data_IF_592758423499
#
_entry.id   IF_592758423499
#
_cell.length_a   1.000
_cell.length_b   1.000
_cell.length_c   1.000
_cell.angle_alpha   90.00
_cell.angle_beta   90.00
_cell.angle_gamma   90.00
#
_symmetry.space_group_name_H-M   'P 1'
#
loop_
_entity.id
_entity.type
_entity.pdbx_description
1 polymer ?
#
# COMPACT_ATOMS: atom_id res chain seq x y z
N UNK A 1 53.93 -61.22 -42.67
CA UNK A 1 55.10 -60.95 -41.51
C UNK A 1 54.71 -60.26 -40.66
N UNK A 2 53.95 -60.31 -39.69
CA UNK A 2 54.60 -60.68 -38.18
C UNK A 2 54.01 -60.09 -37.08
N UNK A 3 53.52 -60.80 -36.60
CA UNK A 3 53.69 -60.69 -35.00
C UNK A 3 54.45 -59.61 -34.35
N UNK A 4 53.59 -59.17 -32.91
CA UNK A 4 52.91 -60.22 -31.87
C UNK A 4 53.21 -59.44 -30.07
N UNK A 5 51.82 -59.71 -29.77
CA UNK A 5 51.44 -59.61 -28.77
C UNK A 5 52.43 -59.38 -27.43
N UNK A 6 51.90 -58.44 -26.21
CA UNK A 6 51.63 -58.87 -25.26
C UNK A 6 51.39 -57.56 -24.01
N UNK A 7 49.74 -57.69 -23.08
CA UNK A 7 49.92 -57.90 -21.88
C UNK A 7 50.43 -57.34 -20.77
N UNK A 8 49.58 -56.84 -20.17
CA UNK A 8 49.45 -56.81 -18.63
C UNK A 8 49.29 -55.36 -17.96
N UNK A 9 47.95 -55.56 -17.63
CA UNK A 9 47.46 -55.34 -16.10
C UNK A 9 47.66 -54.20 -15.15
N UNK A 10 46.80 -53.89 -14.23
CA UNK A 10 46.07 -53.43 -13.57
C UNK A 10 46.84 -52.34 -12.95
N UNK A 11 46.29 -51.09 -11.80
CA UNK A 11 46.23 -51.34 -10.44
C UNK A 11 45.00 -49.96 -10.01
N UNK A 12 44.31 -50.45 -8.92
CA UNK A 12 43.32 -49.30 -8.73
C UNK A 12 43.47 -48.47 -8.00
N UNK A 13 42.75 -47.57 -8.03
CA UNK A 13 43.22 -46.15 -7.26
C UNK A 13 41.39 -45.79 -7.19
N UNK A 14 40.48 -45.65 -5.92
CA UNK A 14 39.46 -45.14 -5.82
C UNK A 14 39.90 -43.81 -5.07
N UNK A 15 39.01 -42.71 -5.51
CA UNK A 15 39.28 -41.57 -4.86
C UNK A 15 37.65 -41.15 -4.92
N UNK A 16 36.37 -40.98 -4.14
CA UNK A 16 35.32 -41.15 -4.23
C UNK A 16 35.24 -39.16 -3.92
N UNK A 17 34.82 -38.17 -4.82
CA UNK A 17 34.38 -37.02 -4.10
C UNK A 17 33.45 -36.78 -4.14
N UNK A 18 32.73 -36.72 -3.11
CA UNK A 18 31.29 -36.44 -2.71
C UNK A 18 30.81 -34.74 -3.13
N UNK A 19 30.65 -34.81 -3.85
CA UNK A 19 30.19 -32.94 -4.56
C UNK A 19 28.99 -33.06 -3.97
N UNK A 20 28.35 -32.59 -2.81
CA UNK A 20 27.09 -32.29 -2.62
C UNK A 20 26.45 -31.55 -3.19
N UNK A 21 25.37 -31.75 -3.97
CA UNK A 21 25.00 -30.53 -4.87
C UNK A 21 23.67 -30.44 -4.01
N UNK A 22 23.65 -28.92 -3.22
CA UNK A 22 22.79 -28.49 -3.25
C UNK A 22 21.69 -28.06 -4.14
N UNK A 23 20.35 -28.70 -4.12
CA UNK A 23 19.12 -28.60 -4.81
C UNK A 23 18.95 -27.35 -4.07
N UNK A 24 18.89 -26.24 -5.34
CA UNK A 24 18.25 -25.00 -5.11
C UNK A 24 16.78 -25.55 -5.32
N UNK A 25 16.39 -25.20 -4.30
CA UNK A 25 14.50 -25.48 -4.09
C UNK A 25 13.87 -24.56 -5.21
N UNK A 26 13.56 -24.86 -6.39
CA UNK A 26 12.53 -24.27 -7.34
C UNK A 26 11.19 -23.91 -6.16
N UNK A 27 10.94 -22.32 -6.09
CA UNK A 27 9.94 -21.87 -5.59
C UNK A 27 9.02 -22.22 -6.77
N UNK A 28 8.03 -22.98 -6.61
CA UNK A 28 7.22 -23.45 -7.01
C UNK A 28 6.13 -22.14 -7.95
N UNK A 29 5.74 -21.86 -9.06
CA UNK A 29 4.69 -20.79 -9.64
C UNK A 29 3.53 -21.05 -8.93
N UNK A 30 2.93 -21.92 -8.37
CA UNK A 30 2.06 -22.61 -7.84
C UNK A 30 1.82 -21.54 -6.25
N UNK A 31 3.02 -21.32 -5.78
CA UNK A 31 3.30 -20.69 -4.19
C UNK A 31 3.24 -19.36 -4.09
N UNK A 32 3.90 -18.63 -5.04
CA UNK A 32 3.60 -17.41 -5.38
C UNK A 32 2.15 -16.91 -5.62
N UNK A 33 1.60 -17.57 -6.17
CA UNK A 33 -0.15 -17.02 -6.76
C UNK A 33 -1.21 -17.06 -5.84
N UNK A 34 -0.54 -17.96 -4.55
CA UNK A 34 -1.14 -18.23 -3.37
C UNK A 34 -0.88 -17.06 -2.17
N UNK A 35 0.24 -16.76 -2.63
CA UNK A 35 1.03 -15.09 -1.53
C UNK A 35 0.43 -14.17 -2.49
N UNK A 36 -0.09 -13.97 -3.63
CA UNK A 36 -0.20 -12.80 -4.01
C UNK A 36 -1.72 -12.74 -3.66
N UNK A 37 -2.68 -13.51 -3.97
CA UNK A 37 -4.21 -13.90 -3.79
C UNK A 37 -4.41 -13.58 -2.34
N UNK A 38 -3.39 -14.02 -1.13
CA UNK A 38 -3.40 -13.44 0.34
C UNK A 38 -3.15 -12.00 0.33
N UNK A 39 -2.09 -11.28 -0.43
CA UNK A 39 -2.01 -10.34 -0.04
C UNK A 39 -1.61 -9.10 -1.05
N UNK A 40 -2.78 -9.09 -2.02
CA UNK A 40 -2.92 -8.28 -3.24
C UNK A 40 -1.81 -7.00 -3.07
N UNK A 41 -1.27 -6.63 -3.79
CA UNK A 41 -0.44 -5.23 -4.05
C UNK A 41 -1.24 -4.51 -3.88
N UNK A 42 -0.56 -3.14 -2.96
CA UNK A 42 -1.08 -2.14 -2.27
C UNK A 42 -0.35 -1.00 -2.80
N UNK A 43 -0.95 -0.01 -3.24
CA UNK A 43 -0.28 1.78 -3.18
C UNK A 43 -1.33 2.55 -1.75
N UNK A 44 -0.29 2.68 -0.94
CA UNK A 44 -0.60 3.58 0.07
C UNK A 44 -0.32 5.15 -0.48
N UNK A 45 -1.12 5.95 -0.76
CA UNK A 45 -1.40 7.38 -0.63
C UNK A 45 -1.36 8.34 -0.34
N UNK A 46 -0.55 9.71 -0.24
CA UNK A 46 -0.16 10.42 0.69
C UNK A 46 -0.48 12.01 0.09
N UNK A 47 -1.13 12.88 -0.10
CA UNK A 47 -1.27 14.26 -0.21
C UNK A 47 -0.26 15.15 0.64
N UNK A 48 0.26 15.65 0.50
CA UNK A 48 1.41 16.90 1.16
C UNK A 48 1.43 18.19 0.69
N UNK A 49 1.27 19.10 1.70
CA UNK A 49 1.57 20.27 1.40
C UNK A 49 2.09 21.10 2.43
N UNK A 50 3.32 21.41 2.94
CA UNK A 50 4.00 22.38 3.70
C UNK A 50 3.48 21.65 5.12
N UNK A 51 3.65 20.33 5.20
CA UNK A 51 3.43 19.34 6.38
C UNK A 51 5.08 18.82 7.15
N UNK A 52 5.97 18.92 6.65
CA UNK A 52 7.61 18.65 7.18
C UNK A 52 6.94 18.31 8.45
N UNK A 53 6.18 19.03 9.52
CA UNK A 53 6.92 18.62 11.16
C UNK A 53 6.00 17.58 11.41
N UNK A 54 4.81 16.71 10.19
CA UNK A 54 4.21 15.82 10.68
C UNK A 54 5.21 14.46 9.93
N UNK A 55 5.46 14.69 8.84
CA UNK A 55 6.29 13.24 8.34
C UNK A 55 6.98 12.30 8.92
N UNK A 56 7.66 12.35 10.00
CA UNK A 56 8.07 11.56 10.62
C UNK A 56 7.18 10.54 11.18
N UNK A 57 6.32 11.26 12.07
CA UNK A 57 4.67 10.44 11.99
C UNK A 57 4.31 9.58 11.41
N UNK A 58 3.62 10.23 10.13
CA UNK A 58 3.09 9.55 8.90
C UNK A 58 4.54 8.43 7.84
N UNK A 59 5.78 8.70 8.04
CA UNK A 59 6.56 7.33 8.09
C UNK A 59 6.38 6.80 9.44
N UNK A 60 6.53 6.61 10.06
CA UNK A 60 6.31 5.65 11.34
C UNK A 60 4.70 5.14 11.23
N UNK A 61 3.77 5.75 11.36
CA UNK A 61 2.53 5.01 10.79
C UNK A 61 2.63 4.19 9.36
N UNK A 62 3.43 4.14 8.34
CA UNK A 62 3.65 3.33 7.22
C UNK A 62 4.54 2.52 7.37
N UNK A 63 6.17 2.45 8.33
CA UNK A 63 6.71 1.31 8.76
C UNK A 63 5.61 0.29 9.26
N UNK A 64 5.22 0.46 10.68
CA UNK A 64 4.67 -0.09 11.76
C UNK A 64 3.62 -0.65 10.97
N UNK A 65 2.60 -0.82 9.44
CA UNK A 65 1.76 -1.66 9.22
C UNK A 65 2.36 -3.09 9.24
N UNK A 66 1.27 -4.00 9.59
CA UNK A 66 1.38 -5.14 9.29
C UNK A 66 0.93 -6.41 8.10
N UNK A 67 1.35 -5.32 7.04
CA UNK A 67 1.15 -5.78 5.95
C UNK A 67 2.81 -6.05 5.17
N UNK A 68 2.88 -6.68 4.37
CA UNK A 68 4.02 -7.27 3.91
C UNK A 68 4.83 -5.82 3.28
N UNK A 69 5.81 -5.29 3.53
CA UNK A 69 5.91 -4.26 2.92
C UNK A 69 6.70 -4.33 1.24
N UNK A 70 6.94 -5.37 0.93
CA UNK A 70 7.50 -6.50 -0.06
C UNK A 70 5.94 -5.83 -1.53
N UNK A 71 4.59 -5.96 -0.72
CA UNK A 71 3.47 -6.13 -1.30
C UNK A 71 2.77 -4.73 -1.21
N UNK A 72 3.89 -3.44 -0.97
CA UNK A 72 3.35 -2.23 -0.65
C UNK A 72 4.19 -1.28 -1.74
N UNK A 73 3.84 -0.58 -2.13
CA UNK A 73 4.40 1.12 -2.47
C UNK A 73 3.41 2.23 -1.92
N UNK A 74 4.81 3.01 -1.41
CA UNK A 74 3.99 4.66 -1.21
C UNK A 74 4.41 5.93 -2.02
N UNK A 75 2.66 6.11 -2.93
CA UNK A 75 2.75 7.46 -3.28
C UNK A 75 2.73 8.60 -2.41
N UNK A 76 3.75 9.82 -2.85
CA UNK A 76 3.48 10.89 -2.17
C UNK A 76 3.72 11.82 -3.39
N UNK A 77 2.48 12.76 -3.14
CA UNK A 77 2.19 14.05 -3.79
C UNK A 77 2.93 15.61 -2.95
N UNK A 78 3.54 16.18 -3.44
CA UNK A 78 4.06 17.17 -2.73
C UNK A 78 3.66 18.27 -3.45
N UNK A 79 2.87 19.20 -3.36
CA UNK A 79 2.58 20.86 -4.17
C UNK A 79 2.99 21.84 -3.18
N UNK A 80 3.80 21.36 -2.08
CA UNK A 80 4.14 22.49 -1.02
C UNK A 80 5.25 23.24 -1.84
N UNK A 81 5.74 24.62 -0.79
CA UNK A 81 6.46 25.05 -1.29
C UNK A 81 7.67 24.72 -0.06
N UNK A 82 7.75 23.93 1.03
CA UNK A 82 8.69 23.01 1.45
C UNK A 82 8.42 22.08 1.10
N UNK A 83 9.55 21.52 -0.07
CA UNK A 83 9.56 20.18 -0.06
C UNK A 83 9.96 19.15 1.35
N UNK A 84 9.54 18.09 0.98
CA UNK A 84 9.61 16.77 2.01
C UNK A 84 10.62 15.86 1.18
N UNK A 85 11.24 16.12 0.03
CA UNK A 85 11.87 14.88 -0.53
C UNK A 85 13.23 14.46 0.30
N UNK A 86 13.84 15.52 0.88
CA UNK A 86 14.72 14.93 1.79
C UNK A 86 14.61 13.80 2.61
N UNK A 87 13.26 14.13 3.30
CA UNK A 87 13.30 13.16 4.11
C UNK A 87 12.59 11.80 3.86
N UNK A 88 12.21 11.43 2.56
CA UNK A 88 11.59 10.45 2.10
C UNK A 88 12.09 9.63 1.44
N UNK A 89 13.34 10.01 0.31
CA UNK A 89 13.69 9.84 -0.29
C UNK A 89 14.64 8.36 -0.48
N UNK A 90 14.72 8.47 0.77
CA UNK A 90 15.87 6.85 0.87
C UNK A 90 14.67 5.88 1.51
N UNK A 91 13.60 5.96 1.32
CA UNK A 91 12.74 4.72 2.03
C UNK A 91 11.83 4.16 0.76
N UNK A 92 12.98 2.48 0.79
CA UNK A 92 12.55 1.74 0.08
C UNK A 92 11.10 1.67 -0.93
N UNK A 93 9.79 2.11 -0.35
CA UNK A 93 8.85 1.75 -0.62
C UNK A 93 8.26 3.10 -1.49
N UNK A 94 8.81 4.51 -1.49
CA UNK A 94 8.54 5.79 -1.15
C UNK A 94 8.56 6.00 -3.06
N UNK A 95 7.64 6.72 -3.76
CA UNK A 95 7.53 7.09 -5.00
C UNK A 95 6.93 8.53 -4.74
N UNK A 96 8.14 9.66 -4.44
CA UNK A 96 7.51 10.86 -4.56
C UNK A 96 7.65 11.81 -5.57
N UNK A 97 6.66 12.17 -5.83
CA UNK A 97 5.99 13.39 -6.84
C UNK A 97 6.24 14.86 -6.33
N UNK A 98 7.05 15.83 -7.00
CA UNK A 98 6.95 17.38 -6.69
C UNK A 98 6.11 17.84 -7.28
N UNK A 99 5.66 19.29 -7.37
CA UNK A 99 4.97 20.18 -7.92
C UNK A 99 4.82 21.14 -7.67
N UNK A 100 5.30 22.26 -8.37
CA UNK A 100 5.31 23.65 -8.35
C UNK A 100 4.24 24.54 -8.23
N UNK A 101 3.72 24.23 -8.27
CA UNK A 101 2.01 25.01 -8.20
C UNK A 101 0.71 23.85 -7.30
N UNK A 102 0.48 24.91 -5.74
CA UNK A 102 -0.60 24.30 -5.29
C UNK A 102 -1.69 23.61 -6.06
N UNK A 103 -1.94 22.36 -5.98
CA UNK A 103 -3.09 22.36 -6.35
C UNK A 103 -4.93 21.96 -5.82
N UNK A 104 -6.15 21.97 -6.04
CA UNK A 104 -7.20 21.41 -5.55
C UNK A 104 -6.83 19.86 -4.68
N UNK A 105 -7.37 19.38 -3.91
CA UNK A 105 -7.39 18.23 -3.30
C UNK A 105 -7.56 16.90 -4.23
N UNK A 106 -9.31 17.48 -4.80
CA UNK A 106 -9.80 16.45 -5.67
C UNK A 106 -8.33 16.24 -6.77
N UNK A 107 -7.49 17.49 -7.55
CA UNK A 107 -6.62 16.71 -8.47
C UNK A 107 -5.66 15.99 -7.73
N UNK A 108 -5.20 16.23 -7.09
CA UNK A 108 -4.29 15.72 -5.93
C UNK A 108 -4.55 14.39 -5.54
N UNK A 109 -5.63 14.25 -5.45
CA UNK A 109 -6.09 12.39 -5.32
C UNK A 109 -6.10 11.89 -6.83
N UNK A 110 -6.61 12.66 -7.75
CA UNK A 110 -6.67 12.15 -9.28
C UNK A 110 -5.15 11.64 -9.86
N UNK A 111 -4.57 12.83 -9.49
CA UNK A 111 -2.74 12.29 -9.66
C UNK A 111 -1.78 11.55 -8.80
N UNK A 112 -2.24 10.96 -8.02
CA UNK A 112 -1.94 9.88 -7.05
C UNK A 112 -1.88 8.90 -7.61
N UNK A 113 -3.62 8.32 -8.07
CA UNK A 113 -4.09 7.50 -8.89
C UNK A 113 -3.48 6.94 -10.38
N UNK A 114 -3.27 7.88 -10.95
CA UNK A 114 -2.40 7.26 -12.37
C UNK A 114 -0.78 7.32 -11.88
N UNK A 115 -0.46 7.76 -10.56
CA UNK A 115 0.80 6.48 -10.04
C UNK A 115 0.52 5.61 -9.57
N UNK A 116 -0.60 4.78 -9.27
CA UNK A 116 -1.00 3.12 -8.14
C UNK A 116 -0.22 2.72 -9.19
N UNK A 117 0.16 1.15 -8.97
CA UNK A 117 0.27 0.40 -9.24
C UNK A 117 -0.63 -0.69 -8.56
N UNK A 118 -1.10 -0.83 -7.14
CA UNK A 118 -1.63 -1.83 -6.45
C UNK A 118 -3.14 -2.05 -6.79
N UNK A 119 -3.62 -3.06 -6.88
CA UNK A 119 -4.63 -3.66 -6.84
C UNK A 119 -5.64 -3.20 -5.88
N UNK A 120 -5.39 -2.19 -4.94
CA UNK A 120 -6.02 -1.65 -3.87
C UNK A 120 -5.27 -0.82 -3.26
N UNK A 121 -5.92 0.66 -3.22
CA UNK A 121 -5.35 1.75 -3.24
C UNK A 121 -6.05 2.26 -1.52
N UNK A 122 -5.06 2.80 -1.21
CA UNK A 122 -5.17 2.93 0.51
C UNK A 122 -4.94 4.34 1.02
N UNK A 123 -5.26 5.19 1.36
CA UNK A 123 -5.20 6.61 1.91
C UNK A 123 -4.50 6.81 3.43
N UNK A 124 -3.96 7.37 3.45
CA UNK A 124 -3.35 8.05 4.45
C UNK A 124 -2.43 9.14 4.49
N UNK A 125 -3.29 10.67 5.05
CA UNK A 125 -2.83 11.59 5.00
C UNK A 125 -1.88 12.09 5.97
N UNK A 126 -1.29 13.11 5.90
CA UNK A 126 0.34 13.29 5.47
C UNK A 126 0.20 13.19 8.09
N UNK A 127 -0.85 13.88 8.33
CA UNK A 127 -0.85 14.47 9.71
C UNK A 127 -2.10 13.84 10.31
N UNK A 128 -2.32 12.65 10.02
CA UNK A 128 -3.12 11.52 10.60
C UNK A 128 -2.43 10.50 11.78
N UNK A 129 -3.25 10.22 12.47
CA UNK A 129 -3.09 8.56 12.98
C UNK A 129 -3.08 7.19 12.29
N UNK A 130 -2.44 6.29 12.04
CA UNK A 130 -2.99 5.35 11.43
C UNK A 130 -2.15 4.23 12.12
N UNK A 131 -2.98 3.01 12.85
CA UNK A 131 -2.80 1.95 13.32
C UNK A 131 -2.29 1.30 12.55
N UNK A 132 -1.68 -0.09 13.16
CA UNK A 132 -0.86 -1.25 12.18
C UNK A 132 -1.49 -1.94 11.40
N UNK A 133 -3.18 -1.48 12.15
CA UNK A 133 -4.12 -3.27 10.88
C UNK A 133 -4.46 -2.07 10.02
N UNK A 134 -3.82 -0.88 9.72
CA UNK A 134 -4.81 0.36 8.62
C UNK A 134 -4.99 -0.57 6.97
N UNK A 135 -3.57 -1.18 6.68
CA UNK A 135 -4.20 -1.70 5.14
C UNK A 135 -4.31 -3.14 5.63
N UNK A 136 -4.12 -3.61 6.65
CA UNK A 136 -4.26 -5.33 6.60
C UNK A 136 -5.89 -5.39 6.76
N UNK A 137 -6.73 -4.68 7.64
CA UNK A 137 -8.01 -4.60 7.89
C UNK A 137 -8.69 -4.27 6.91
N UNK A 138 -8.30 -3.09 5.96
CA UNK A 138 -9.26 -2.62 4.60
C UNK A 138 -8.85 -3.82 3.47
N UNK A 139 -7.70 -4.41 3.59
CA UNK A 139 -7.31 -5.25 2.18
C UNK A 139 -8.23 -6.35 2.87
N UNK A 140 -8.20 -7.04 4.04
CA UNK A 140 -9.25 -8.44 4.34
C UNK A 140 -10.78 -7.58 3.95
N UNK A 141 -10.80 -6.60 4.11
CA UNK A 141 -12.80 -6.25 4.16
C UNK A 141 -13.26 -6.45 2.82
N UNK A 142 -12.25 -5.66 2.35
CA UNK A 142 -12.34 -6.37 0.51
C UNK A 142 -12.67 -7.59 0.09
N UNK A 143 -11.71 -8.06 0.66
CA UNK A 143 -11.36 -9.74 0.16
C UNK A 143 -12.94 -10.51 0.71
N UNK A 144 -13.15 -10.21 1.89
CA UNK A 144 -14.54 -10.85 2.25
C UNK A 144 -15.67 -10.42 1.71
N UNK A 145 -15.79 -9.47 1.29
CA UNK A 145 -16.55 -8.47 0.70
C UNK A 145 -16.51 -8.08 -1.22
N UNK A 146 -16.66 -9.47 -2.12
CA UNK A 146 -15.91 -8.75 -3.50
C UNK A 146 -16.94 -8.12 -4.08
N UNK A 147 -18.04 -7.51 -3.67
CA UNK A 147 -18.81 -6.73 -4.51
C UNK A 147 -18.53 -5.30 -3.99
N UNK A 148 -18.08 -5.28 -3.06
CA UNK A 148 -17.45 -3.87 -2.42
C UNK A 148 -16.54 -3.32 -3.23
N UNK A 149 -16.54 -1.71 -3.50
CA UNK A 149 -15.36 -1.02 -4.57
C UNK A 149 -14.67 -0.61 -3.58
N UNK A 150 -15.40 0.04 -2.44
CA UNK A 150 -14.88 0.82 -1.20
C UNK A 150 -14.99 0.74 0.02
N UNK A 151 -14.19 0.89 0.80
CA UNK A 151 -14.57 0.75 2.05
C UNK A 151 -13.78 1.47 2.77
N UNK A 152 -14.26 1.51 4.13
CA UNK A 152 -13.82 3.40 5.16
C UNK A 152 -14.50 3.97 6.09
N UNK A 153 -14.56 4.94 6.98
CA UNK A 153 -15.52 4.57 8.37
C UNK A 153 -16.12 5.84 8.12
N UNK A 154 -17.15 5.78 8.58
CA UNK A 154 -18.00 6.94 8.95
C UNK A 154 -18.15 7.75 10.30
N UNK A 155 -17.18 6.93 10.85
CA UNK A 155 -16.77 7.48 12.34
C UNK A 155 -15.48 7.92 12.58
N UNK A 156 -14.44 9.12 13.10
CA UNK A 156 -13.53 9.06 13.17
C UNK A 156 -13.19 9.78 14.62
N UNK A 157 -12.13 9.82 15.72
CA UNK A 157 -11.76 9.95 16.38
C UNK A 157 -10.73 10.73 16.21
N UNK A 158 -11.26 12.24 17.16
CA UNK A 158 -10.04 13.40 16.93
C UNK A 158 -10.18 13.88 18.14
N UNK A 159 -8.48 13.76 18.42
CA UNK A 159 -7.60 13.97 19.56
C UNK A 159 -7.48 15.70 19.91
N UNK A 160 -8.32 16.63 20.97
CA UNK A 160 -8.03 17.55 21.38
C UNK A 160 -7.04 17.98 21.95
N UNK A 161 -5.71 17.99 21.80
CA UNK A 161 -4.60 18.49 22.59
C UNK A 161 -5.03 19.33 23.45
N UNK A 162 -5.61 20.80 23.14
CA UNK A 162 -6.08 21.93 24.39
C UNK A 162 -6.94 21.94 25.47
N UNK A 163 -7.80 20.49 25.09
CA UNK A 163 -8.45 20.07 26.32
C UNK A 163 -8.24 19.05 27.07
N UNK A 164 -7.13 18.32 25.94
CA UNK A 164 -7.09 16.48 26.31
C UNK A 164 -8.21 15.92 26.56
N UNK A 165 -8.90 16.16 25.39
CA UNK A 165 -9.97 15.19 24.99
C UNK A 165 -10.45 14.38 23.77
N UNK A 166 -10.31 13.15 23.61
CA UNK A 166 -10.75 12.81 22.53
C UNK A 166 -12.77 12.40 21.58
N UNK A 167 -12.81 13.17 20.78
CA UNK A 167 -14.35 13.05 20.28
C UNK A 167 -14.44 12.30 19.30
N UNK A 168 -15.47 11.60 18.84
CA UNK A 168 -16.25 11.09 17.93
C UNK A 168 -17.06 12.07 17.21
N UNK A 169 -16.51 12.03 15.66
CA UNK A 169 -17.52 12.28 14.59
C UNK A 169 -18.29 11.25 14.14
N UNK A 170 -19.49 11.64 13.26
CA UNK A 170 -20.18 10.87 13.05
C UNK A 170 -21.32 9.37 14.01
N UNK A 171 -21.29 8.53 13.59
CA UNK A 171 -21.71 7.90 11.73
C UNK A 171 -22.11 8.74 11.46
N UNK A 172 -21.58 9.36 10.10
CA UNK A 172 -22.45 9.98 8.87
C UNK A 172 -23.80 9.42 7.74
N UNK A 173 -23.05 8.09 7.74
CA UNK A 173 -23.79 7.28 7.20
C UNK A 173 -23.28 6.05 6.74
N UNK A 174 -23.74 4.48 5.94
CA UNK A 174 -23.49 3.45 5.84
C UNK A 174 -22.89 3.34 4.72
N UNK A 175 -23.16 4.57 3.55
CA UNK A 175 -22.23 4.63 2.35
C UNK A 175 -21.08 5.64 2.50
N UNK A 176 -21.18 6.31 3.41
CA UNK A 176 -20.48 7.42 3.84
C UNK A 176 -19.04 7.26 4.74
N UNK A 177 -18.06 7.81 4.18
CA UNK A 177 -17.07 7.72 5.21
C UNK A 177 -15.76 8.94 4.88
N UNK A 178 -15.20 9.07 5.56
CA UNK A 178 -14.23 10.36 5.40
C UNK A 178 -13.29 10.55 4.59
N UNK A 179 -12.33 10.73 3.46
CA UNK A 179 -11.63 10.14 2.53
C UNK A 179 -10.09 10.18 2.78
N UNK A 180 -9.84 10.16 4.10
CA UNK A 180 -8.51 9.93 4.79
C UNK A 180 -8.80 7.83 5.44
N UNK A 181 -9.95 8.14 5.38
CA UNK A 181 -10.44 6.24 5.86
C UNK A 181 -10.27 5.87 4.22
N UNK A 182 -10.37 6.20 3.34
CA UNK A 182 -10.94 5.10 2.39
C UNK A 182 -9.36 3.68 2.03
N UNK A 183 -10.62 3.23 1.76
CA UNK A 183 -9.45 1.92 1.03
C UNK A 183 -10.19 1.50 -0.57
N UNK A 184 -10.01 1.07 -1.45
CA UNK A 184 -10.59 0.44 -2.49
C UNK A 184 -9.28 -0.21 -3.76
N UNK A 185 -11.05 -0.85 -4.20
CA UNK A 185 -10.39 -1.60 -5.36
C UNK A 185 -9.91 -0.75 -7.04
N UNK A 186 -8.60 -0.29 -7.61
CA UNK A 186 -8.29 -0.17 -8.37
C UNK A 186 -9.22 0.30 -9.50
N UNK A 187 -10.31 -0.72 -9.77
CA UNK A 187 -11.20 -0.10 -10.57
C UNK A 187 -11.85 1.05 -10.45
N UNK A 188 -12.06 1.21 -9.01
CA UNK A 188 -12.93 2.34 -8.54
C UNK A 188 -12.60 3.66 -9.18
N UNK A 189 -10.72 3.77 -9.77
CA UNK A 189 -10.42 5.06 -9.73
C UNK A 189 -10.77 5.32 -11.61
N UNK A 190 -11.36 5.05 -11.50
CA UNK A 190 -12.38 5.16 -12.95
C UNK A 190 -13.51 6.02 -13.00
N UNK A 191 -13.98 6.39 -11.62
CA UNK A 191 -14.74 7.42 -10.86
C UNK A 191 -13.37 8.54 -10.30
N UNK A 192 -13.34 9.63 -11.33
CA UNK A 192 -12.70 10.42 -10.44
C UNK A 192 -13.29 11.22 -9.64
N UNK A 193 -12.55 11.94 -8.77
CA UNK A 193 -12.70 13.56 -8.21
C UNK A 193 -13.02 14.59 -9.07
N UNK A 194 -13.40 15.37 -8.88
CA UNK A 194 -14.12 16.70 -9.12
C UNK A 194 -12.18 17.55 -8.89
N UNK A 195 -11.71 17.64 -10.08
CA UNK A 195 -10.19 18.45 -10.20
C UNK A 195 -10.38 19.95 -9.35
N UNK A 196 -11.27 20.52 -9.00
CA UNK A 196 -11.84 21.72 -8.56
C UNK A 196 -12.03 21.10 -6.99
N UNK A 197 -12.66 20.39 -6.43
CA UNK A 197 -12.83 19.81 -5.37
C UNK A 197 -11.85 20.24 -4.31
N UNK A 198 -12.09 21.45 -3.25
CA UNK A 198 -10.94 21.50 -2.21
C UNK A 198 -11.93 20.62 -0.65
N UNK A 199 -12.98 20.56 -0.69
CA UNK A 199 -13.81 20.20 0.51
C UNK A 199 -14.95 18.92 -0.15
N UNK A 200 -14.90 18.08 1.07
CA UNK A 200 -15.94 16.90 0.57
C UNK A 200 -16.39 16.08 -1.01
N UNK A 201 -14.62 16.20 -1.29
CA UNK A 201 -14.59 15.70 -2.50
C UNK A 201 -14.55 14.33 -2.76
N UNK A 202 -15.01 13.29 -1.98
CA UNK A 202 -15.92 11.65 -1.80
C UNK A 202 -16.76 12.03 -2.73
N UNK A 203 -17.60 12.58 -2.24
CA UNK A 203 -18.87 12.73 -2.96
C UNK A 203 -19.18 12.30 -4.05
N UNK A 204 -18.27 12.98 -5.54
CA UNK A 204 -18.30 12.80 -6.31
C UNK A 204 -17.48 11.47 -7.01
N UNK A 205 -16.42 11.30 -6.34
CA UNK A 205 -15.62 9.72 -6.02
C UNK A 205 -16.83 8.29 -5.79
N UNK A 206 -17.62 8.88 -4.76
CA UNK A 206 -18.62 7.87 -4.33
C UNK A 206 -19.82 8.04 -5.62
N UNK A 207 -20.04 9.11 -6.44
CA UNK A 207 -21.15 8.89 -7.06
C UNK A 207 -22.37 9.12 -6.27
N UNK A 208 -22.16 10.31 -5.46
CA UNK A 208 -23.30 10.64 -4.38
C UNK A 208 -23.64 9.52 -3.42
N UNK A 209 -22.87 8.46 -2.90
CA UNK A 209 -22.77 7.10 -2.19
C UNK A 209 -23.47 6.37 -2.66
N UNK A 210 -23.00 6.20 -3.80
CA UNK A 210 -24.20 5.47 -4.49
C UNK A 210 -23.51 3.68 -4.74
N UNK A 211 -22.04 3.90 -4.49
CA UNK A 211 -20.71 3.00 -4.64
C UNK A 211 -20.95 1.81 -3.97
N UNK A 212 -21.14 0.72 -4.39
CA UNK A 212 -20.82 -0.24 -3.29
C UNK A 212 -19.96 -0.23 -2.02
N UNK A 213 -20.13 -0.03 -0.75
CA UNK A 213 -19.20 0.37 0.04
C UNK A 213 -19.39 -0.63 1.28
N UNK A 214 -18.45 -0.72 2.50
CA UNK A 214 -18.55 -1.29 3.46
C UNK A 214 -17.64 -0.33 4.46
N UNK A 215 -18.40 -0.43 5.68
CA UNK A 215 -17.81 0.57 7.03
C UNK A 215 -16.47 -0.63 7.26
N UNK A 216 -15.19 0.13 7.60
CA UNK A 216 -14.56 -0.68 8.67
C UNK A 216 -14.64 -0.09 9.93
N UNK A 217 -13.86 -1.01 10.71
CA UNK A 217 -13.81 -0.57 12.07
C UNK A 217 -12.67 0.94 12.47
N UNK A 218 -13.51 1.62 13.06
CA UNK A 218 -12.76 3.51 13.08
C UNK A 218 -10.96 3.17 13.79
N UNK A 219 -11.49 1.87 15.00
CA UNK A 219 -9.88 2.04 16.16
C UNK A 219 -8.79 1.11 15.23
N UNK A 220 -9.66 0.51 13.91
CA UNK A 220 -8.16 0.19 12.69
C UNK A 220 -7.49 0.98 11.76
N UNK A 221 -8.44 2.20 11.60
CA UNK A 221 -8.43 2.89 10.34
C UNK A 221 -7.93 4.37 10.79
N UNK A 222 -8.24 4.93 11.47
CA UNK A 222 -7.88 6.31 11.65
C UNK A 222 -8.02 6.95 13.27
#
# INVERSE_FOLDING_TARGET
MGKSNKKKQKSKGKNANNTTNKSVTSIEDGDLTLEENKYPFVSVCTPTFNRRPFISGMIKCFDHQDYPHNRMEWIIIDDGTDKIEDLVKDHPNVKYFKYEKKMALGKKRNLMHEKCKGDIIVYMDDDDYYPPQRVSHAVETLQKNPKALCVGSSKIYIYFKHIQKIVQFGPYGPNHATAGTFAFRRKLIENKYDDDACLAEEKTFLKNYTVPFVQLDPFKVI
#
